data_IF_127845054262
#
_entry.id   IF_127845054262
#
_cell.length_a   1.000
_cell.length_b   1.000
_cell.length_c   1.000
_cell.angle_alpha   90.00
_cell.angle_beta   90.00
_cell.angle_gamma   90.00
#
_symmetry.space_group_name_H-M   'P 1'
#
loop_
_entity.id
_entity.type
_entity.pdbx_description
1 polymer ?
#
# COMPACT_ATOMS: atom_id res chain seq x y z
N UNK A 1 16.94 18.65 18.52
CA UNK A 1 18.14 17.70 19.27
C UNK A 1 18.20 17.18 17.66
N UNK A 2 19.67 17.16 17.15
CA UNK A 2 20.47 16.82 15.89
C UNK A 2 20.42 15.28 16.40
N UNK A 3 20.69 14.83 17.38
CA UNK A 3 20.13 13.37 17.36
C UNK A 3 18.82 11.85 17.39
N UNK A 4 18.11 13.20 16.66
CA UNK A 4 16.98 12.27 16.28
C UNK A 4 16.40 12.23 14.57
N UNK A 5 17.19 13.11 13.94
CA UNK A 5 17.61 13.03 12.76
C UNK A 5 18.56 11.99 12.41
N UNK A 6 19.21 11.07 13.23
CA UNK A 6 20.47 9.71 13.05
C UNK A 6 19.72 8.72 13.14
N UNK A 7 18.33 8.62 14.13
CA UNK A 7 17.91 7.46 14.61
C UNK A 7 17.45 6.65 12.98
N UNK A 8 18.34 5.17 13.49
CA UNK A 8 17.25 4.59 12.25
C UNK A 8 16.01 3.73 13.03
N UNK A 9 14.77 3.93 12.54
CA UNK A 9 13.66 3.15 12.80
C UNK A 9 13.12 2.42 11.59
N UNK A 10 11.91 1.59 12.32
CA UNK A 10 11.18 0.49 12.19
C UNK A 10 9.83 1.62 11.38
N UNK A 11 9.76 1.13 10.15
CA UNK A 11 8.44 1.83 9.33
C UNK A 11 7.17 0.26 10.00
N UNK A 12 6.07 0.90 10.33
CA UNK A 12 5.85 -0.15 11.24
C UNK A 12 4.52 -0.56 10.05
N UNK A 13 3.86 0.31 8.66
CA UNK A 13 3.08 0.12 8.14
C UNK A 13 3.49 1.18 6.69
N UNK A 14 3.57 0.30 5.41
CA UNK A 14 3.73 0.39 4.36
C UNK A 14 2.93 0.17 2.89
N UNK A 15 2.40 0.56 2.12
CA UNK A 15 2.13 0.58 0.82
C UNK A 15 3.23 0.50 -0.66
N UNK A 16 3.80 0.79 -0.48
CA UNK A 16 5.07 0.77 -1.83
C UNK A 16 5.02 -0.37 -2.28
N UNK A 17 4.63 0.09 -3.57
CA UNK A 17 4.78 -1.19 -4.31
C UNK A 17 5.89 -1.86 -5.24
N UNK A 18 6.16 -3.14 -5.56
CA UNK A 18 7.72 -3.56 -5.82
C UNK A 18 8.19 -2.72 -7.04
N UNK A 19 9.51 -3.14 -7.18
CA UNK A 19 10.70 -1.97 -7.77
C UNK A 19 9.40 -2.55 -9.65
N UNK A 20 9.63 -3.54 -9.60
CA UNK A 20 8.88 -3.78 -11.03
C UNK A 20 7.90 -3.16 -11.63
N UNK A 21 6.69 -3.06 -10.57
CA UNK A 21 5.42 -2.68 -10.50
C UNK A 21 5.76 -0.98 -10.92
N UNK A 22 6.02 -0.30 -10.16
CA UNK A 22 6.50 1.25 -10.37
C UNK A 22 7.46 1.74 -11.49
N UNK A 23 8.64 0.49 -11.79
CA UNK A 23 9.25 1.49 -12.84
C UNK A 23 8.50 0.83 -14.40
N UNK A 24 7.79 -0.18 -14.35
CA UNK A 24 7.09 -0.21 -15.90
C UNK A 24 5.78 0.73 -15.90
N UNK A 25 5.61 1.70 -14.98
CA UNK A 25 4.87 2.21 -15.13
C UNK A 25 5.07 3.84 -15.86
N UNK A 26 6.76 3.79 -15.60
CA UNK A 26 7.46 5.14 -16.36
C UNK A 26 7.10 6.28 -15.51
N UNK A 27 7.71 6.52 -14.09
CA UNK A 27 6.99 7.06 -12.49
C UNK A 27 7.49 7.99 -13.11
N UNK A 28 6.84 9.58 -13.05
CA UNK A 28 7.27 10.57 -12.73
C UNK A 28 6.58 11.40 -11.68
N UNK A 29 7.30 12.78 -11.10
CA UNK A 29 6.39 13.82 -10.56
C UNK A 29 5.14 13.58 -10.00
N UNK A 30 3.96 13.61 -10.70
CA UNK A 30 2.68 13.26 -11.00
C UNK A 30 2.36 11.69 -10.01
N UNK A 31 3.17 10.68 -10.57
CA UNK A 31 2.73 9.75 -9.61
C UNK A 31 3.56 9.84 -7.75
N UNK A 32 4.32 10.51 -8.13
CA UNK A 32 4.79 11.15 -6.47
C UNK A 32 3.70 12.42 -5.40
N UNK A 33 3.07 12.97 -6.30
CA UNK A 33 1.73 13.73 -5.61
C UNK A 33 1.00 13.34 -5.28
N UNK A 34 0.24 11.84 -6.27
CA UNK A 34 -0.59 11.18 -6.21
C UNK A 34 -0.58 10.21 -5.57
N UNK A 35 0.66 9.71 -4.90
CA UNK A 35 0.88 8.66 -3.89
C UNK A 35 0.78 9.21 -2.75
N UNK A 36 1.22 10.39 -2.67
CA UNK A 36 1.65 11.60 -1.25
C UNK A 36 0.26 12.16 -1.24
N UNK A 37 -1.14 11.92 -1.61
CA UNK A 37 -2.55 12.46 -1.56
C UNK A 37 -2.67 14.18 -1.53
N UNK A 38 -1.52 14.69 -2.59
CA UNK A 38 -2.03 15.93 -3.09
C UNK A 38 -3.14 16.01 -3.55
N UNK A 39 -3.47 15.37 -4.63
CA UNK A 39 -5.03 15.24 -5.58
C UNK A 39 -6.00 14.76 -4.90
N UNK A 40 -5.74 14.45 -3.16
CA UNK A 40 -7.30 14.06 -2.36
C UNK A 40 -7.88 15.89 -2.31
N UNK A 41 -6.75 17.03 -2.00
CA UNK A 41 -6.78 18.19 -2.29
C UNK A 41 -6.59 19.45 -3.00
N UNK A 42 -6.15 18.97 -4.00
CA UNK A 42 -5.94 19.64 -5.69
C UNK A 42 -6.37 18.95 -6.84
N UNK A 43 -6.92 19.23 -7.42
CA UNK A 43 -7.50 18.64 -8.84
C UNK A 43 -6.47 18.06 -9.88
N UNK A 44 -6.37 17.03 -10.05
CA UNK A 44 -5.43 16.47 -10.62
C UNK A 44 -5.60 16.44 -12.22
N UNK A 45 -4.65 16.70 -13.14
CA UNK A 45 -4.48 17.25 -14.70
C UNK A 45 -4.76 15.73 -15.24
N UNK A 46 -5.37 15.40 -16.54
CA UNK A 46 -6.14 14.81 -17.12
C UNK A 46 -5.13 13.47 -17.32
N UNK A 47 -3.68 14.43 -17.86
CA UNK A 47 -2.85 13.56 -18.10
C UNK A 47 -1.56 13.90 -17.88
N UNK A 48 -0.67 12.66 -17.43
CA UNK A 48 0.23 12.98 -16.16
C UNK A 48 1.53 13.78 -16.73
N UNK A 49 1.67 13.97 -17.92
CA UNK A 49 2.83 14.78 -18.89
C UNK A 49 2.33 16.21 -19.21
N UNK A 50 1.06 16.60 -18.87
CA UNK A 50 0.75 18.21 -18.42
C UNK A 50 1.37 18.98 -17.04
N UNK A 51 2.17 19.35 -17.21
CA UNK A 51 3.01 19.80 -16.40
C UNK A 51 2.44 21.56 -16.49
N UNK A 52 2.31 21.73 -17.06
CA UNK A 52 1.20 23.19 -16.81
C UNK A 52 0.07 23.39 -16.24
N UNK A 53 -1.25 22.14 -16.28
CA UNK A 53 -2.31 22.36 -15.82
C UNK A 53 -1.58 21.64 -14.29
N UNK A 54 -0.50 20.83 -14.13
CA UNK A 54 -0.13 20.46 -12.92
C UNK A 54 0.30 21.39 -12.11
N UNK A 55 0.97 22.50 -12.51
CA UNK A 55 1.29 23.32 -11.55
C UNK A 55 0.25 24.61 -11.57
N UNK A 56 -0.97 24.55 -11.96
CA UNK A 56 -1.70 25.52 -12.25
C UNK A 56 -2.89 24.37 -10.78
N UNK A 57 -2.86 23.29 -10.83
CA UNK A 57 -3.46 22.12 -10.05
C UNK A 57 -2.83 22.71 -8.49
N UNK A 58 -1.55 22.66 -8.28
CA UNK A 58 -1.24 22.53 -7.17
C UNK A 58 -1.14 23.72 -6.62
N UNK A 59 -0.70 24.73 -7.47
CA UNK A 59 -0.49 26.51 -6.87
C UNK A 59 -1.27 26.79 -5.68
N UNK A 60 -2.29 26.86 -5.87
CA UNK A 60 -3.28 27.36 -4.21
C UNK A 60 -3.01 25.73 -3.37
N UNK A 61 -2.68 24.74 -3.67
CA UNK A 61 -2.40 23.49 -2.05
C UNK A 61 -1.10 23.65 -2.07
N UNK A 62 0.04 24.55 -2.48
CA UNK A 62 1.43 24.22 -2.55
C UNK A 62 1.64 25.11 -1.10
N UNK A 63 0.93 25.44 -0.35
CA UNK A 63 1.43 25.25 1.04
C UNK A 63 0.86 24.44 2.26
N UNK A 64 0.57 23.58 1.58
CA UNK A 64 -0.21 22.34 2.66
C UNK A 64 0.48 21.36 2.64
N UNK A 65 0.48 20.92 3.60
CA UNK A 65 1.38 19.42 4.57
C UNK A 65 1.89 18.84 3.03
N UNK A 66 0.73 18.10 2.49
CA UNK A 66 1.21 17.32 1.38
C UNK A 66 1.99 17.39 0.25
N UNK A 67 2.18 18.70 0.02
CA UNK A 67 2.75 19.41 -0.91
C UNK A 67 4.04 19.28 -0.78
N UNK A 68 4.18 20.24 0.20
CA UNK A 68 5.18 20.75 1.56
C UNK A 68 6.28 19.80 1.57
N UNK A 69 6.25 18.19 2.15
CA UNK A 69 6.32 17.38 2.21
C UNK A 69 7.41 16.83 1.26
N UNK A 70 6.23 16.27 -0.26
CA UNK A 70 6.68 15.87 -1.25
C UNK A 70 8.06 17.31 -1.73
N UNK A 71 8.11 18.58 -1.47
CA UNK A 71 8.90 19.01 -2.52
C UNK A 71 10.44 18.89 -1.31
N UNK A 72 9.96 18.85 -0.33
CA UNK A 72 11.21 19.12 1.22
C UNK A 72 12.02 17.14 0.62
N UNK A 73 11.14 16.48 0.77
CA UNK A 73 11.36 14.90 0.08
C UNK A 73 12.54 15.46 -1.18
N UNK A 74 11.92 15.61 -2.30
CA UNK A 74 12.32 16.17 -3.98
C UNK A 74 14.22 17.24 -3.77
N UNK A 75 13.40 17.51 -2.65
CA UNK A 75 15.13 18.32 -2.05
C UNK A 75 16.18 17.54 -1.89
N UNK A 76 15.92 16.66 -0.55
CA UNK A 76 16.95 15.85 -0.13
C UNK A 76 17.48 14.85 -1.10
N UNK A 77 16.75 14.32 -1.51
CA UNK A 77 16.95 12.84 -2.45
C UNK A 77 17.71 13.24 -3.94
N UNK A 78 16.86 14.41 -4.50
CA UNK A 78 17.25 15.08 -5.89
C UNK A 78 17.67 16.18 -5.72
N UNK A 79 17.81 17.39 -4.75
CA UNK A 79 18.27 18.23 -4.84
C UNK A 79 17.36 19.24 -5.41
N UNK A 80 16.16 18.80 -6.00
CA UNK A 80 15.21 20.11 -6.28
C UNK A 80 14.48 20.84 -5.90
N UNK A 81 13.89 21.54 -5.34
CA UNK A 81 13.18 22.50 -5.23
C UNK A 81 11.73 22.64 -6.26
N UNK A 82 10.88 21.69 -5.83
CA UNK A 82 9.36 22.39 -6.83
C UNK A 82 8.88 23.69 -6.63
N UNK A 83 9.26 24.04 -5.09
CA UNK A 83 8.14 24.96 -4.53
C UNK A 83 8.82 26.29 -4.61
N UNK A 84 8.68 27.53 -5.67
CA UNK A 84 6.95 27.15 -5.95
C UNK A 84 7.15 26.60 -7.30
N UNK A 85 5.50 26.20 -6.90
CA UNK A 85 5.79 25.40 -8.40
C UNK A 85 5.96 25.95 -9.59
N UNK A 86 6.43 24.99 -10.81
CA UNK A 86 6.72 25.77 -11.86
C UNK A 86 7.28 24.09 -12.97
N UNK A 87 6.42 24.57 -14.44
CA UNK A 87 6.86 23.25 -15.11
C UNK A 87 8.15 22.93 -15.43
N UNK A 88 9.27 23.93 -15.14
CA UNK A 88 10.56 23.46 -15.28
C UNK A 88 10.95 22.61 -14.48
N UNK A 89 10.69 22.91 -13.01
CA UNK A 89 10.44 22.15 -11.69
C UNK A 89 10.18 20.75 -12.19
N UNK A 90 8.85 20.50 -12.70
CA UNK A 90 8.35 19.20 -12.66
C UNK A 90 8.99 18.34 -14.10
N UNK A 91 9.20 18.65 -15.12
CA UNK A 91 10.18 18.26 -15.75
C UNK A 91 11.52 17.73 -15.20
N UNK A 92 11.86 18.82 -14.73
CA UNK A 92 13.20 18.01 -13.84
C UNK A 92 12.39 16.87 -12.61
N UNK A 93 12.38 17.25 -11.96
CA UNK A 93 12.25 16.15 -10.91
C UNK A 93 11.73 15.00 -11.70
N UNK A 94 10.81 15.01 -12.95
CA UNK A 94 10.59 13.56 -13.36
C UNK A 94 11.20 13.03 -13.79
N UNK A 95 12.02 13.91 -14.66
CA UNK A 95 13.64 13.10 -15.08
C UNK A 95 14.44 12.44 -14.30
N UNK A 96 14.27 13.36 -12.97
CA UNK A 96 15.65 12.79 -12.10
C UNK A 96 14.87 11.22 -11.59
N UNK A 97 13.40 11.09 -11.27
CA UNK A 97 12.80 10.00 -11.00
C UNK A 97 12.52 9.18 -11.68
N UNK A 98 12.30 9.08 -13.10
CA UNK A 98 12.90 8.30 -14.10
C UNK A 98 14.15 7.88 -13.74
N UNK A 99 14.95 8.49 -14.63
CA UNK A 99 16.21 7.76 -14.14
C UNK A 99 17.04 6.88 -13.02
N UNK A 100 16.47 7.57 -11.92
CA UNK A 100 16.49 6.62 -10.14
C UNK A 100 15.99 5.22 -10.65
N UNK A 101 14.67 5.08 -11.29
CA UNK A 101 14.36 3.83 -10.93
C UNK A 101 14.46 3.12 -12.27
N UNK A 102 16.04 3.99 -13.03
CA UNK A 102 16.78 2.56 -13.74
C UNK A 102 17.58 1.78 -12.94
N UNK A 103 17.66 2.00 -11.44
CA UNK A 103 17.98 1.01 -10.82
C UNK A 103 17.37 0.34 -9.80
N UNK A 104 17.54 -1.16 -10.13
CA UNK A 104 16.48 -1.55 -9.29
C UNK A 104 16.44 -2.10 -7.83
N UNK A 105 17.80 -1.50 -7.27
CA UNK A 105 17.68 -0.84 -5.80
C UNK A 105 17.28 0.04 -5.68
N UNK A 106 16.75 0.72 -6.21
CA UNK A 106 16.55 2.29 -5.74
C UNK A 106 15.50 2.74 -4.31
N UNK A 107 14.44 1.46 -4.81
CA UNK A 107 14.01 1.69 -3.23
C UNK A 107 14.69 1.75 -1.97
N UNK A 108 14.90 0.34 -1.67
CA UNK A 108 16.26 0.37 -0.81
C UNK A 108 17.23 1.20 -0.30
N UNK A 109 17.58 1.93 -1.76
CA UNK A 109 18.45 3.29 -0.98
C UNK A 109 17.77 3.90 -0.74
N UNK A 110 16.48 4.39 -0.99
CA UNK A 110 15.63 5.46 -0.47
C UNK A 110 15.47 5.21 0.91
N UNK A 111 14.81 4.35 1.06
CA UNK A 111 14.27 4.13 2.59
C UNK A 111 15.37 3.36 3.58
N UNK A 112 16.61 2.66 3.18
CA UNK A 112 17.94 2.51 4.27
C UNK A 112 18.88 3.57 4.00
N UNK A 113 18.98 4.30 3.10
CA UNK A 113 20.05 4.94 2.78
C UNK A 113 19.66 6.73 3.08
N UNK A 114 18.58 6.93 2.61
CA UNK A 114 17.95 8.79 2.88
C UNK A 114 17.00 8.55 4.01
N UNK A 115 16.13 7.57 4.35
CA UNK A 115 15.25 7.46 5.39
C UNK A 115 15.33 7.00 6.68
N UNK A 116 16.40 6.44 6.78
CA UNK A 116 17.19 5.85 8.23
C UNK A 116 16.54 4.39 8.45
N UNK A 117 15.03 4.10 7.50
CA UNK A 117 14.26 3.00 7.81
C UNK A 117 15.53 1.35 7.59
N UNK A 118 15.07 0.50 8.71
CA UNK A 118 15.73 -0.35 8.69
C UNK A 118 14.84 -2.03 8.50
N UNK A 119 13.50 -1.53 8.80
CA UNK A 119 12.57 -2.49 8.26
C UNK A 119 11.42 -2.25 8.08
N UNK A 120 10.55 -2.56 7.42
CA UNK A 120 9.18 -2.28 6.81
C UNK A 120 7.89 -3.14 7.11
N UNK A 121 7.37 -2.68 7.75
CA UNK A 121 5.77 -3.78 7.87
C UNK A 121 5.19 -3.19 6.90
N UNK A 122 5.25 -4.63 6.03
CA UNK A 122 4.39 -4.14 4.66
C UNK A 122 3.16 -4.88 4.48
N UNK A 123 2.23 -3.95 4.04
CA UNK A 123 0.73 -4.70 3.95
C UNK A 123 0.41 -4.13 2.08
N UNK A 124 0.92 -5.42 1.70
CA UNK A 124 0.55 -5.53 -0.35
C UNK A 124 -0.98 -5.75 -0.17
N UNK A 125 -1.76 -4.76 -0.02
CA UNK A 125 -3.27 -4.84 0.15
C UNK A 125 -3.89 -5.22 -1.50
N UNK A 126 -3.41 -5.17 -2.31
CA UNK A 126 -3.08 -5.35 -4.10
C UNK A 126 -2.79 -6.75 -3.95
N UNK A 127 -1.89 -7.40 -3.02
CA UNK A 127 -1.97 -8.74 -3.95
C UNK A 127 -1.63 -9.73 -1.73
N UNK A 128 -2.53 -10.30 -1.59
CA UNK A 128 -2.49 -10.66 0.15
C UNK A 128 -1.79 -11.69 0.11
N UNK A 129 -1.20 -12.11 -0.87
CA UNK A 129 -0.30 -13.40 -0.21
C UNK A 129 0.65 -13.82 -1.47
N UNK A 130 1.56 -12.52 -1.62
CA UNK A 130 2.56 -12.49 -2.45
C UNK A 130 3.75 -13.32 -2.37
N UNK A 131 4.42 -14.21 -2.69
CA UNK A 131 5.47 -14.73 -2.28
C UNK A 131 6.77 -14.50 -2.78
N UNK A 132 7.10 -13.10 -3.41
CA UNK A 132 8.66 -12.84 -4.19
C UNK A 132 8.76 -11.20 -3.73
N UNK A 133 9.68 -10.81 -2.53
CA UNK A 133 9.78 -9.59 -2.42
C UNK A 133 11.46 -9.63 -1.46
N UNK A 134 11.90 -8.53 -1.32
CA UNK A 134 13.17 -8.40 -0.60
C UNK A 134 13.04 -8.59 0.92
N UNK A 135 13.00 -9.93 1.31
CA UNK A 135 12.56 -10.35 2.90
C UNK A 135 13.81 -9.42 3.93
N UNK A 136 15.06 -8.94 3.48
CA UNK A 136 15.97 -7.97 4.03
C UNK A 136 15.35 -6.51 4.52
N UNK A 137 14.49 -6.11 3.57
CA UNK A 137 13.77 -4.75 4.00
C UNK A 137 12.24 -5.02 4.31
N UNK A 138 11.71 -6.19 3.83
CA UNK A 138 10.12 -6.22 3.90
C UNK A 138 9.94 -7.04 5.06
N UNK A 139 9.01 -7.06 5.98
CA UNK A 139 8.24 -8.18 6.73
C UNK A 139 6.70 -7.85 6.62
N UNK A 140 6.18 -8.99 6.31
CA UNK A 140 4.93 -8.86 5.65
C UNK A 140 3.54 -9.00 6.64
N UNK A 141 2.80 -8.10 6.34
CA UNK A 141 1.44 -8.41 7.22
C UNK A 141 0.54 -8.81 6.83
N UNK A 142 -0.27 -9.63 7.37
CA UNK A 142 -1.57 -9.96 6.59
C UNK A 142 -2.82 -9.25 6.94
N UNK A 143 -3.66 -8.80 5.65
CA UNK A 143 -4.90 -8.20 5.65
C UNK A 143 -5.44 -9.13 5.46
N UNK A 144 -6.13 -8.64 6.94
CA UNK A 144 -7.38 -10.14 6.92
C UNK A 144 -8.43 -9.34 6.57
N UNK A 145 -8.92 -8.45 5.82
CA UNK A 145 -10.15 -7.87 5.46
C UNK A 145 -11.06 -8.76 4.81
N UNK A 146 -10.57 -9.74 3.78
CA UNK A 146 -11.18 -10.57 2.88
C UNK A 146 -11.84 -11.88 3.64
N UNK A 147 -10.95 -12.16 4.54
CA UNK A 147 -11.76 -13.36 5.70
C UNK A 147 -12.89 -12.98 6.49
N UNK A 148 -13.59 -11.91 6.45
CA UNK A 148 -14.76 -11.19 6.88
C UNK A 148 -15.67 -11.24 6.03
N UNK A 149 -15.35 -11.87 4.81
CA UNK A 149 -16.47 -11.73 3.07
C UNK A 149 -16.47 -13.51 2.63
N UNK A 150 -16.26 -14.33 3.27
CA UNK A 150 -16.25 -15.48 3.07
C UNK A 150 -18.27 -16.05 3.30
N UNK A 151 -19.30 -14.81 3.78
CA UNK A 151 -20.52 -15.34 3.60
C UNK A 151 -21.05 -15.24 1.75
N UNK A 152 -19.72 -15.53 0.68
CA UNK A 152 -20.29 -15.51 -0.73
C UNK A 152 -19.33 -15.44 -1.10
N UNK A 153 -19.35 -16.22 -2.42
CA UNK A 153 -18.06 -16.44 -3.67
C UNK A 153 -17.89 -15.43 -4.02
N UNK A 154 -18.87 -14.30 -4.48
CA UNK A 154 -18.42 -13.30 -4.75
C UNK A 154 -18.31 -11.80 -4.59
N UNK A 155 -18.76 -12.07 -2.86
CA UNK A 155 -18.03 -10.85 -1.80
C UNK A 155 -16.63 -10.65 -2.12
N UNK A 156 -16.51 -9.23 -1.67
CA UNK A 156 -15.14 -8.49 -2.11
C UNK A 156 -15.11 -7.65 -0.99
N UNK A 157 -14.12 -7.14 -0.39
CA UNK A 157 -13.77 -6.27 0.22
C UNK A 157 -13.26 -5.45 -0.32
N UNK A 158 -13.75 -3.45 0.01
CA UNK A 158 -13.39 -2.43 -1.02
C UNK A 158 -11.95 -2.45 -1.27
N UNK A 159 -10.99 -3.25 -1.54
CA UNK A 159 -10.14 -3.26 -2.16
C UNK A 159 -9.95 -4.66 -3.85
N UNK A 160 -11.03 -5.00 -3.39
CA UNK A 160 -11.41 -6.05 -4.76
C UNK A 160 -11.16 -7.67 -4.20
N UNK A 161 -10.58 -8.21 -2.77
CA UNK A 161 -10.02 -9.27 -2.17
C UNK A 161 -11.37 -9.80 -2.15
N UNK A 162 -11.21 -11.24 -2.15
CA UNK A 162 -12.11 -12.44 -1.65
C UNK A 162 -11.23 -13.38 -1.06
N UNK A 163 -12.31 -14.33 -0.22
CA UNK A 163 -10.80 -15.19 0.61
C UNK A 163 -11.16 -16.34 0.06
N UNK A 164 -11.82 -16.88 -1.04
CA UNK A 164 -11.67 -17.96 -1.32
C UNK A 164 -10.53 -17.99 -2.88
N UNK A 165 -9.57 -16.60 -2.89
CA UNK A 165 -8.47 -16.85 -3.59
C UNK A 165 -7.52 -18.14 -2.76
N UNK A 166 -7.47 -18.35 -1.34
CA UNK A 166 -6.48 -18.92 -0.57
C UNK A 166 -6.80 -20.60 -1.22
N UNK A 167 -8.17 -20.97 -1.37
CA UNK A 167 -8.44 -22.14 -1.74
C UNK A 167 -6.92 -22.66 -3.09
N UNK A 168 -6.85 -22.04 -3.70
CA UNK A 168 -5.70 -22.43 -5.18
C UNK A 168 -4.57 -22.70 -4.32
N UNK A 169 -4.04 -21.35 -3.33
CA UNK A 169 -2.74 -21.45 -2.61
C UNK A 169 -2.90 -22.65 -1.64
N UNK A 170 -3.55 -22.67 -1.06
CA UNK A 170 -3.16 -23.76 0.27
C UNK A 170 -4.06 -25.04 -0.22
N UNK A 171 -4.43 -25.59 -1.36
CA UNK A 171 -5.06 -26.77 -2.12
C UNK A 171 -6.44 -27.11 -1.24
N UNK A 172 -6.84 -26.38 -0.79
CA UNK A 172 -8.39 -26.41 -0.09
C UNK A 172 -9.51 -25.98 -0.80
N UNK A 173 -10.46 -26.50 -0.77
CA UNK A 173 -11.92 -26.84 -1.01
C UNK A 173 -13.12 -26.31 0.11
N UNK A 174 -13.55 -25.15 -0.21
CA UNK A 174 -14.90 -24.86 1.07
C UNK A 174 -16.88 -25.29 0.54
N UNK A 175 -16.97 -25.85 1.55
CA UNK A 175 -18.16 -26.64 0.85
C UNK A 175 -19.15 -26.54 1.51
N UNK A 176 -18.42 -26.26 3.31
CA UNK A 176 -19.07 -25.93 4.39
C UNK A 176 -18.69 -24.79 5.45
N UNK A 177 -19.51 -24.27 6.25
CA UNK A 177 -18.90 -23.34 6.94
C UNK A 177 -17.82 -24.17 7.99
N UNK A 178 -17.97 -24.96 8.28
CA UNK A 178 -16.45 -25.41 8.75
C UNK A 178 -15.29 -25.66 7.72
N UNK A 179 -15.29 -26.11 6.53
CA UNK A 179 -14.55 -25.82 5.50
C UNK A 179 -13.51 -24.24 5.70
N UNK A 180 -14.70 -23.37 5.78
CA UNK A 180 -13.95 -22.16 5.70
C UNK A 180 -13.23 -21.84 7.21
N UNK A 181 -13.60 -22.42 8.29
CA UNK A 181 -13.37 -22.10 9.53
C UNK A 181 -11.78 -22.60 9.03
N UNK A 182 -11.74 -23.97 8.56
CA UNK A 182 -10.73 -24.64 8.53
C UNK A 182 -9.68 -24.02 7.25
N UNK A 183 -10.07 -23.01 6.27
CA UNK A 183 -9.35 -22.11 5.89
C UNK A 183 -8.85 -20.57 6.32
N UNK A 184 -9.86 -20.24 6.85
CA UNK A 184 -9.41 -19.08 7.46
C UNK A 184 -7.76 -19.51 8.77
N UNK A 185 -8.17 -21.01 9.22
CA UNK A 185 -6.91 -21.29 10.22
C UNK A 185 -5.93 -21.54 9.47
N UNK A 186 -6.03 -22.18 8.27
CA UNK A 186 -5.00 -22.84 7.46
C UNK A 186 -3.82 -21.40 7.09
N UNK A 187 -4.75 -20.51 6.61
CA UNK A 187 -4.31 -19.14 6.04
C UNK A 187 -3.46 -18.62 7.30
N UNK A 188 -3.78 -18.19 8.38
CA UNK A 188 -3.44 -17.93 9.61
C UNK A 188 -2.29 -18.76 9.81
N UNK A 189 -1.99 -19.96 10.29
CA UNK A 189 -0.87 -21.23 9.88
C UNK A 189 0.25 -20.65 8.93
N UNK A 190 -0.13 -20.67 7.69
CA UNK A 190 0.74 -20.66 6.77
C UNK A 190 0.96 -18.75 6.77
N UNK A 191 0.56 -18.35 6.74
CA UNK A 191 0.66 -16.88 6.79
C UNK A 191 2.14 -17.05 8.26
N UNK A 192 1.80 -17.34 9.36
CA UNK A 192 2.78 -17.37 10.55
C UNK A 192 3.92 -18.28 9.49
N UNK A 193 3.92 -19.50 9.11
CA UNK A 193 5.08 -20.00 9.00
C UNK A 193 5.96 -19.56 7.88
N UNK A 194 5.21 -18.33 6.90
CA UNK A 194 6.11 -17.95 5.99
C UNK A 194 6.61 -16.47 6.37
N UNK A 195 6.30 -16.16 7.66
CA UNK A 195 6.99 -14.94 8.41
C UNK A 195 6.29 -13.59 8.77
N UNK A 196 5.47 -13.52 8.42
CA UNK A 196 4.15 -12.89 8.72
C UNK A 196 4.04 -12.37 10.33
N UNK A 197 4.42 -11.20 10.49
CA UNK A 197 4.16 -10.83 11.87
C UNK A 197 3.18 -10.23 12.44
N UNK A 198 2.07 -9.98 11.76
CA UNK A 198 1.20 -9.24 12.24
C UNK A 198 -0.17 -9.39 11.51
N UNK A 199 -1.50 -8.90 11.97
CA UNK A 199 -2.90 -9.34 11.21
C UNK A 199 -2.96 -7.16 11.04
N UNK A 200 -3.67 -7.10 9.59
CA UNK A 200 -3.87 -5.61 9.56
C UNK A 200 -5.39 -5.98 8.51
N UNK A 201 -6.28 -4.72 9.77
CA UNK A 201 -7.58 -4.90 9.44
C UNK A 201 -7.65 -3.28 8.76
N UNK A 202 -8.47 -3.06 7.80
CA UNK A 202 -8.74 -1.83 7.01
C UNK A 202 -10.92 -2.08 7.32
N UNK A 203 -11.21 -2.68 7.64
CA UNK A 203 -12.70 -2.78 7.86
C UNK A 203 -13.36 -2.16 7.74
N UNK A 204 -12.93 -0.47 8.62
CA UNK A 204 -13.95 0.74 8.60
C UNK A 204 -14.41 1.51 7.40
N UNK A 205 -13.47 0.82 6.37
CA UNK A 205 -14.11 1.25 4.67
C UNK A 205 -15.33 0.15 4.94
N UNK A 206 -15.54 -0.48 5.14
CA UNK A 206 -16.48 -1.68 4.52
C UNK A 206 -17.62 -1.78 5.52
N UNK A 207 -17.63 -1.66 6.57
CA UNK A 207 -18.63 -1.68 7.96
C UNK A 207 -18.59 -0.80 9.17
N UNK A 208 -19.39 -0.56 9.90
CA UNK A 208 -19.27 0.00 11.49
C UNK A 208 -17.98 -0.72 11.96
N UNK A 209 -17.22 0.11 13.08
CA UNK A 209 -16.02 -0.78 13.97
C UNK A 209 -16.90 -1.21 15.27
N UNK A 210 -17.87 -1.93 14.59
CA UNK A 210 -18.60 -2.59 15.66
C UNK A 210 -18.54 -4.26 15.51
N UNK A 211 -18.01 -4.81 16.62
CA UNK A 211 -17.53 -6.14 16.81
C UNK A 211 -18.07 -6.62 17.78
N UNK A 212 -19.58 -7.74 17.60
CA UNK A 212 -19.57 -8.33 18.93
C UNK A 212 -19.70 -9.87 19.22
N UNK A 213 -19.60 -10.25 20.00
CA UNK A 213 -19.95 -11.45 20.27
C UNK A 213 -20.80 -12.50 19.18
N UNK A 214 -20.93 -13.75 18.47
CA UNK A 214 -22.22 -14.29 17.65
C UNK A 214 -21.76 -15.47 17.47
N UNK A 215 -23.42 -16.14 18.39
CA UNK A 215 -23.21 -17.46 18.35
C UNK A 215 -22.77 -18.52 16.89
N UNK A 216 -22.22 -19.65 17.26
CA UNK A 216 -21.97 -20.37 15.91
C UNK A 216 -22.64 -20.80 15.17
N UNK A 217 -24.04 -21.20 15.78
CA UNK A 217 -24.93 -21.43 15.05
C UNK A 217 -25.64 -20.26 14.24
N UNK A 218 -26.07 -19.03 14.73
CA UNK A 218 -25.96 -17.54 13.93
C UNK A 218 -25.23 -17.42 12.67
N UNK A 219 -23.77 -17.82 13.17
CA UNK A 219 -22.94 -17.65 11.89
C UNK A 219 -23.06 -18.64 10.82
N UNK A 220 -22.94 -19.54 11.21
CA UNK A 220 -23.85 -20.76 10.11
C UNK A 220 -24.84 -20.25 9.60
N UNK A 221 -25.61 -20.28 9.96
CA UNK A 221 -26.84 -20.04 9.31
C UNK A 221 -27.08 -18.74 8.82
N UNK A 222 -26.00 -17.51 8.35
CA UNK A 222 -25.79 -16.66 7.45
C UNK A 222 -25.06 -16.91 6.70
N UNK A 223 -24.10 -18.18 6.49
CA UNK A 223 -22.90 -18.58 5.75
C UNK A 223 -23.91 -19.21 4.45
N UNK A 224 -24.83 -20.05 4.83
CA UNK A 224 -25.99 -20.82 4.27
C UNK A 224 -26.76 -19.91 3.06
N UNK A 225 -26.64 -18.57 3.48
CA UNK A 225 -27.84 -18.36 3.21
C UNK A 225 -27.02 -17.35 1.35
N UNK A 226 -25.52 -17.28 1.53
CA UNK A 226 -24.62 -16.72 0.58
C UNK A 226 -23.80 -17.64 -0.22
N UNK A 227 -24.39 -18.64 -0.04
CA UNK A 227 -23.90 -20.38 -1.03
C UNK A 227 -24.59 -19.77 -2.08
#
# INVERSE_FOLDING_TARGET
SDAIFSIHVIDTHEHTYPWEIISGRNPTIYDILDGAYVFWVAKPPKNKGDYKSLVESVREVSAGTFYKACSIALKDIYGISIDPPTEKAFIEASRLIRESYKDRNWIKKVLREKSLIDKVLWDPYWDIWMENFDRELFVPVLRINSLLFGYGRNAKDHNGNNPYIFEKYLNIRVETFEDYLNLVDKVLEESKRRGYIALKSALAYDRPILFEEVEESEAKEISRRGV
#
